data_IF_629021240530
#
_entry.id   IF_629021240530
#
_cell.length_a   1.000
_cell.length_b   1.000
_cell.length_c   1.000
_cell.angle_alpha   90.00
_cell.angle_beta   90.00
_cell.angle_gamma   90.00
#
_symmetry.space_group_name_H-M   'P 1'
#
loop_
_entity.id
_entity.type
_entity.pdbx_description
1 polymer ?
#
# COMPACT_ATOMS: atom_id res chain seq x y z
N UNK A 1 -14.53 -8.31 39.61
CA UNK A 1 -15.08 -8.52 38.07
C UNK A 1 -16.34 -9.76 38.24
N UNK A 2 -17.54 -9.13 37.64
CA UNK A 2 -18.79 -9.80 38.41
C UNK A 2 -19.17 -11.29 38.05
N UNK A 3 -19.85 -11.64 39.22
CA UNK A 3 -19.73 -13.53 39.54
C UNK A 3 -20.54 -14.13 38.23
N UNK A 4 -21.52 -13.15 37.46
CA UNK A 4 -22.08 -13.91 36.00
C UNK A 4 -20.73 -14.07 35.37
N UNK A 5 -20.12 -13.04 34.99
CA UNK A 5 -18.88 -12.38 33.70
C UNK A 5 -17.67 -13.50 34.26
N UNK A 6 -17.68 -14.18 35.32
CA UNK A 6 -16.65 -14.92 35.58
C UNK A 6 -17.26 -16.13 35.10
N UNK A 7 -18.12 -16.68 35.79
CA UNK A 7 -18.89 -18.05 35.24
C UNK A 7 -19.22 -18.11 33.79
N UNK A 8 -19.45 -17.26 33.28
CA UNK A 8 -19.35 -17.20 31.35
C UNK A 8 -18.11 -17.37 31.00
N UNK A 9 -16.84 -17.30 31.53
CA UNK A 9 -15.47 -17.29 31.07
C UNK A 9 -14.89 -18.38 31.23
N UNK A 10 -15.15 -18.74 32.46
CA UNK A 10 -14.70 -20.25 32.90
C UNK A 10 -15.52 -21.22 31.96
N UNK A 11 -16.96 -21.17 31.71
CA UNK A 11 -17.27 -22.17 30.93
C UNK A 11 -16.84 -21.89 29.73
N UNK A 12 -17.13 -21.03 29.07
CA UNK A 12 -16.30 -20.27 27.54
C UNK A 12 -14.78 -21.08 26.99
N UNK A 13 -13.83 -21.19 28.56
CA UNK A 13 -12.84 -21.73 28.49
C UNK A 13 -12.19 -22.52 28.32
N UNK A 14 -14.08 -23.55 28.58
CA UNK A 14 -13.84 -25.05 29.14
C UNK A 14 -14.44 -25.78 27.43
N UNK A 15 -14.91 -24.76 26.77
CA UNK A 15 -14.72 -25.31 25.40
C UNK A 15 -13.90 -25.75 24.31
N UNK A 16 -14.20 -27.05 23.46
CA UNK A 16 -13.52 -27.75 22.66
C UNK A 16 -12.96 -26.66 21.81
N UNK A 17 -11.72 -27.14 21.18
CA UNK A 17 -10.45 -25.66 19.94
C UNK A 17 -11.53 -26.37 18.57
N UNK A 18 -12.03 -24.31 18.61
CA UNK A 18 -13.45 -24.84 17.37
C UNK A 18 -12.52 -25.57 16.12
N UNK A 19 -13.26 -26.31 15.29
CA UNK A 19 -13.05 -27.20 13.70
C UNK A 19 -12.76 -25.86 12.87
N UNK A 20 -13.51 -25.33 12.75
CA UNK A 20 -13.71 -23.99 11.90
C UNK A 20 -12.97 -22.93 12.05
N UNK A 21 -12.21 -22.81 12.82
CA UNK A 21 -10.69 -22.41 13.27
C UNK A 21 -9.78 -23.06 12.86
N UNK A 22 -9.55 -24.31 13.16
CA UNK A 22 -8.66 -25.37 12.41
C UNK A 22 -9.13 -25.47 10.59
N UNK A 23 -10.06 -25.25 10.07
CA UNK A 23 -9.80 -25.40 8.66
C UNK A 23 -9.72 -23.91 8.10
N UNK A 24 -9.81 -22.88 9.09
CA UNK A 24 -9.21 -21.31 8.97
C UNK A 24 -7.92 -21.83 8.39
N UNK A 25 -7.07 -22.25 9.49
CA UNK A 25 -5.96 -21.95 9.87
C UNK A 25 -5.54 -23.01 8.41
N UNK A 26 -6.02 -24.18 8.11
CA UNK A 26 -5.35 -25.15 7.23
C UNK A 26 -5.73 -24.94 5.68
N UNK A 27 -6.69 -23.75 5.29
CA UNK A 27 -6.57 -22.99 4.75
C UNK A 27 -5.37 -22.28 4.09
N UNK A 28 -5.45 -21.12 4.72
CA UNK A 28 -4.08 -20.27 4.80
C UNK A 28 -2.75 -21.24 4.53
N UNK A 29 -2.58 -21.88 5.45
CA UNK A 29 -1.22 -23.23 4.80
C UNK A 29 -1.48 -23.68 3.74
N UNK A 30 -2.39 -24.15 3.03
CA UNK A 30 -2.45 -24.83 1.84
C UNK A 30 -2.63 -23.61 0.21
N UNK A 31 -2.94 -22.46 0.96
CA UNK A 31 -3.37 -21.20 0.29
C UNK A 31 -1.27 -20.62 0.12
N UNK A 32 -1.11 -20.79 1.25
CA UNK A 32 0.45 -20.09 1.08
C UNK A 32 1.32 -20.88 0.56
N UNK A 33 1.24 -22.58 0.64
CA UNK A 33 2.16 -23.42 -0.28
C UNK A 33 2.14 -22.86 -1.66
N UNK A 34 0.98 -23.39 -1.97
CA UNK A 34 0.12 -22.70 -3.40
C UNK A 34 0.57 -21.71 -3.89
N UNK A 35 0.53 -20.52 -3.80
CA UNK A 35 1.17 -18.86 -3.46
C UNK A 35 2.37 -19.44 -3.82
N UNK A 36 2.94 -19.53 -3.04
CA UNK A 36 4.89 -19.32 -3.45
C UNK A 36 4.74 -20.46 -4.27
N UNK A 37 4.37 -21.78 -4.68
CA UNK A 37 4.67 -22.53 -5.92
C UNK A 37 3.92 -21.99 -6.46
N UNK A 38 3.26 -20.90 -7.38
CA UNK A 38 2.90 -20.64 -8.23
C UNK A 38 3.80 -19.21 -9.12
N UNK A 39 3.70 -18.32 -7.87
CA UNK A 39 4.26 -17.27 -7.61
C UNK A 39 5.93 -16.92 -6.73
N UNK A 40 6.17 -18.17 -6.86
CA UNK A 40 7.87 -18.23 -6.03
C UNK A 40 9.06 -16.55 -6.70
N UNK A 41 8.84 -16.28 -8.26
CA UNK A 41 9.47 -15.45 -7.89
C UNK A 41 9.52 -13.71 -7.82
N UNK A 42 7.86 -13.68 -7.69
CA UNK A 42 7.13 -12.33 -7.19
C UNK A 42 7.71 -12.33 -5.76
N UNK A 43 7.42 -13.31 -5.12
CA UNK A 43 7.77 -13.56 -3.46
C UNK A 43 9.39 -13.08 -3.16
N UNK A 44 10.21 -13.33 -3.66
CA UNK A 44 11.62 -13.00 -4.19
C UNK A 44 12.29 -11.86 -4.05
N UNK A 45 11.18 -11.56 -5.30
CA UNK A 45 11.56 -10.10 -6.04
C UNK A 45 10.71 -9.27 -4.72
N UNK A 46 9.78 -9.27 -4.81
CA UNK A 46 8.93 -8.38 -3.62
C UNK A 46 9.56 -8.65 -1.93
N UNK A 47 10.52 -9.47 -1.40
CA UNK A 47 10.93 -10.03 -0.02
C UNK A 47 11.85 -9.01 -0.37
N UNK A 48 12.99 -9.07 -1.21
CA UNK A 48 14.62 -8.63 -1.54
C UNK A 48 13.92 -7.35 -1.62
N UNK A 49 13.28 -6.56 -2.56
CA UNK A 49 13.02 -4.87 -2.82
C UNK A 49 12.52 -4.72 -1.57
N UNK A 50 11.60 -5.21 -0.74
CA UNK A 50 10.68 -4.74 0.42
C UNK A 50 11.98 -4.47 1.72
N UNK A 51 12.81 -5.81 1.46
CA UNK A 51 14.47 -5.32 2.49
C UNK A 51 14.61 -4.07 2.18
N UNK A 52 15.46 -4.00 0.76
CA UNK A 52 15.79 -2.96 0.73
C UNK A 52 15.24 -1.47 1.26
N UNK A 53 13.96 -1.59 0.69
CA UNK A 53 12.72 -0.28 1.53
C UNK A 53 12.86 -0.20 3.25
N UNK A 54 12.69 -1.04 3.61
CA UNK A 54 13.01 -1.34 4.96
C UNK A 54 14.56 -0.83 5.81
N UNK A 55 15.40 -1.15 5.16
CA UNK A 55 17.32 -1.15 5.32
C UNK A 55 17.22 0.55 5.35
N UNK A 56 16.74 1.08 4.04
CA UNK A 56 17.16 2.20 3.96
C UNK A 56 15.76 3.23 4.66
N UNK A 57 14.67 3.17 4.87
CA UNK A 57 13.91 3.54 6.12
C UNK A 57 14.38 3.42 7.13
N UNK A 58 15.48 2.48 7.65
CA UNK A 58 15.62 2.27 8.58
C UNK A 58 17.17 3.59 8.99
N UNK A 59 17.90 3.78 8.15
CA UNK A 59 18.87 4.44 7.66
C UNK A 59 18.78 6.01 7.90
N UNK A 60 17.57 6.15 7.36
CA UNK A 60 17.15 7.58 7.35
C UNK A 60 16.91 8.02 8.90
N UNK A 61 16.33 7.25 10.43
CA UNK A 61 16.85 7.29 11.53
C UNK A 61 18.25 7.89 11.44
N UNK A 62 19.03 7.83 11.11
CA UNK A 62 20.39 8.06 11.57
C UNK A 62 20.77 9.11 10.55
N UNK A 63 20.59 9.47 9.80
CA UNK A 63 20.79 10.97 8.99
C UNK A 63 20.90 11.68 9.73
N UNK A 64 21.65 12.97 9.11
CA UNK A 64 22.12 14.26 9.68
C UNK A 64 20.77 15.30 9.51
N UNK A 65 19.80 15.51 10.11
CA UNK A 65 18.11 16.17 10.14
C UNK A 65 17.97 17.49 9.63
N UNK A 66 19.30 18.48 10.57
CA UNK A 66 19.52 19.52 10.69
C UNK A 66 18.87 20.39 9.32
N UNK A 67 19.41 19.87 7.95
CA UNK A 67 19.54 20.62 7.00
C UNK A 67 17.86 19.83 6.17
N UNK A 68 17.47 19.01 6.81
CA UNK A 68 16.10 19.05 6.11
C UNK A 68 15.09 20.33 6.18
N UNK A 69 14.38 20.28 4.86
CA UNK A 69 13.22 21.03 4.70
C UNK A 69 11.92 20.66 5.59
N UNK A 70 11.29 21.48 6.71
CA UNK A 70 10.13 21.15 7.15
C UNK A 70 9.27 20.11 7.03
N UNK A 71 8.54 20.15 5.79
CA UNK A 71 8.14 19.16 5.06
C UNK A 71 8.49 18.02 4.67
N UNK A 72 9.81 17.66 4.64
CA UNK A 72 10.64 16.75 4.58
C UNK A 72 10.61 15.88 6.21
N UNK A 73 10.57 16.71 7.05
CA UNK A 73 10.84 16.19 8.98
C UNK A 73 9.29 15.26 9.10
N UNK A 74 7.81 15.64 8.04
CA UNK A 74 6.57 15.23 8.43
C UNK A 74 6.51 14.07 7.30
N UNK A 75 7.21 14.00 6.18
CA UNK A 75 7.10 12.85 5.10
C UNK A 75 7.86 11.60 5.87
N UNK A 76 9.03 11.97 6.27
CA UNK A 76 9.74 10.92 6.60
C UNK A 76 8.86 9.87 7.92
N UNK A 77 8.09 10.29 8.68
CA UNK A 77 7.57 8.99 9.32
C UNK A 77 6.49 8.39 8.64
N UNK A 78 5.83 8.69 7.08
CA UNK A 78 5.37 7.65 6.55
C UNK A 78 5.75 6.00 6.12
N UNK A 79 7.19 6.14 5.38
CA UNK A 79 7.78 5.59 4.67
C UNK A 79 7.59 4.22 6.30
N UNK A 80 8.06 4.26 7.37
CA UNK A 80 8.32 2.70 8.13
C UNK A 80 6.61 2.47 8.74
N UNK A 81 5.48 3.65 8.28
CA UNK A 81 3.74 3.02 8.57
C UNK A 81 3.47 2.36 7.01
N UNK A 82 3.97 2.79 6.10
CA UNK A 82 3.17 2.58 4.89
C UNK A 82 4.02 1.18 4.45
N UNK A 83 5.17 0.75 5.10
CA UNK A 83 6.15 -0.25 4.83
C UNK A 83 5.24 -1.61 5.41
N UNK A 84 4.63 -1.00 6.55
CA UNK A 84 4.36 -2.40 7.67
C UNK A 84 3.39 -3.06 7.22
N UNK A 85 2.20 -1.65 6.63
CA UNK A 85 1.23 -2.07 5.93
C UNK A 85 1.18 -2.55 4.46
N UNK A 86 1.75 -2.39 4.09
CA UNK A 86 2.24 -2.89 2.70
C UNK A 86 2.74 -4.85 2.79
N UNK A 87 3.51 -4.71 3.91
CA UNK A 87 4.11 -5.99 4.29
C UNK A 87 2.62 -6.63 4.64
N UNK A 88 2.28 -6.55 5.41
CA UNK A 88 0.40 -6.65 6.08
C UNK A 88 0.00 -7.43 4.91
N UNK A 89 -0.33 -6.30 3.70
CA UNK A 89 -1.27 -6.65 3.25
C UNK A 89 -0.78 -7.70 1.57
N UNK A 90 0.56 -8.55 1.57
CA UNK A 90 1.39 -8.86 1.36
C UNK A 90 1.09 -10.42 1.89
N UNK A 91 1.09 -10.30 3.34
CA UNK A 91 0.54 -11.85 4.14
C UNK A 91 -0.96 -11.69 3.91
N UNK A 92 -1.67 -10.61 3.89
CA UNK A 92 -2.60 -11.05 3.74
C UNK A 92 -3.49 -11.81 2.79
N UNK A 93 -2.88 -11.51 1.37
CA UNK A 93 -3.36 -11.82 0.08
C UNK A 93 -2.44 -13.60 -0.05
N UNK A 94 -1.16 -13.48 0.14
CA UNK A 94 -0.71 -15.07 0.59
C UNK A 94 -1.33 -15.94 1.60
N UNK A 95 -2.34 -15.09 2.15
CA UNK A 95 -2.95 -16.04 2.96
C UNK A 95 -4.42 -16.50 2.27
N UNK A 96 -4.63 -16.02 1.59
CA UNK A 96 -5.98 -15.98 0.51
C UNK A 96 -7.18 -14.85 1.11
N UNK A 97 -6.43 -13.86 1.60
CA UNK A 97 -7.34 -12.70 2.05
C UNK A 97 -7.43 -11.50 1.16
N UNK A 98 -7.70 -11.89 0.24
CA UNK A 98 -7.49 -10.73 -1.11
C UNK A 98 -8.68 -9.40 -0.89
N UNK A 99 -9.68 -9.15 -0.07
CA UNK A 99 -10.23 -8.35 0.21
C UNK A 99 -9.64 -7.04 1.34
N UNK A 100 -8.66 -7.76 1.99
CA UNK A 100 -8.69 -7.52 3.34
C UNK A 100 -6.94 -6.48 2.47
N UNK A 101 -6.17 -7.52 1.79
CA UNK A 101 -5.10 -6.82 1.36
C UNK A 101 -5.60 -5.75 0.50
N UNK A 102 -6.48 -5.90 -0.40
CA UNK A 102 -6.43 -4.13 -1.00
C UNK A 102 -6.96 -3.19 -0.30
N UNK A 103 -7.74 -3.58 0.48
CA UNK A 103 -7.64 -2.32 1.79
C UNK A 103 -6.56 -1.52 2.43
N UNK A 104 -5.63 -2.73 3.04
CA UNK A 104 -3.86 -2.51 3.08
C UNK A 104 -3.81 -1.78 2.30
N UNK A 105 -3.16 -2.01 1.03
CA UNK A 105 -3.47 -1.10 -0.09
C UNK A 105 -3.43 0.27 -0.45
N UNK A 106 -4.73 -0.29 -0.20
CA UNK A 106 -5.41 1.78 -0.13
C UNK A 106 -5.24 2.58 0.65
N UNK A 107 -4.73 1.78 1.85
CA UNK A 107 -4.04 3.13 3.16
C UNK A 107 -2.47 3.58 2.40
N UNK A 108 -1.65 2.75 1.84
CA UNK A 108 -0.48 2.29 2.00
C UNK A 108 -0.56 3.39 0.32
N UNK A 109 -1.26 3.56 -0.73
CA UNK A 109 -1.50 4.61 -1.64
C UNK A 109 -1.62 5.97 -1.07
N UNK A 110 -2.79 5.96 -0.31
CA UNK A 110 -3.21 6.97 0.83
C UNK A 110 -1.30 7.79 1.03
N UNK A 111 -1.19 7.53 1.67
CA UNK A 111 0.23 7.65 2.55
C UNK A 111 1.11 8.00 1.36
N UNK A 112 1.49 7.47 0.19
CA UNK A 112 2.51 7.97 -0.78
C UNK A 112 1.76 9.07 -1.19
N UNK A 113 0.42 9.44 -1.71
CA UNK A 113 0.00 10.51 -2.12
C UNK A 113 -0.03 11.89 -1.19
N UNK A 114 -0.22 11.10 0.18
CA UNK A 114 0.36 13.07 1.49
C UNK A 114 1.49 13.00 1.01
N UNK A 115 2.55 12.01 1.31
CA UNK A 115 3.87 12.51 0.87
C UNK A 115 4.71 13.22 -0.14
N UNK A 116 3.48 12.80 -1.86
CA UNK A 116 4.07 13.52 -2.69
C UNK A 116 2.76 15.01 -2.71
N UNK A 117 1.89 14.95 -2.16
CA UNK A 117 1.12 16.34 -1.68
C UNK A 117 2.19 17.30 -0.50
N UNK A 118 2.76 16.90 0.57
CA UNK A 118 3.58 17.84 1.31
C UNK A 118 4.90 18.07 0.42
N UNK A 119 5.31 17.63 -0.32
CA UNK A 119 6.48 18.14 -1.11
C UNK A 119 6.00 19.25 -2.30
N UNK A 120 4.61 18.98 -2.50
CA UNK A 120 4.13 20.17 -4.00
C UNK A 120 3.46 21.43 -2.88
N UNK A 121 2.90 20.97 -1.31
CA UNK A 121 2.55 22.23 -1.23
C UNK A 121 3.38 22.54 0.69
N UNK A 122 4.39 22.70 0.39
CA UNK A 122 5.50 22.45 1.04
C UNK A 122 5.13 23.67 2.50
N UNK A 123 4.42 24.93 2.41
CA UNK A 123 4.00 25.87 2.99
C UNK A 123 2.64 24.96 4.04
N UNK A 124 1.84 24.29 3.79
CA UNK A 124 0.77 23.82 4.09
C UNK A 124 0.57 22.19 4.53
N UNK A 125 1.95 21.84 4.34
CA UNK A 125 2.54 20.17 4.36
C UNK A 125 1.34 19.41 5.86
N UNK A 126 1.69 20.13 6.75
CA UNK A 126 0.52 19.83 7.67
C UNK A 126 -1.02 19.57 7.62
N UNK A 127 -1.19 19.99 6.85
CA UNK A 127 -2.92 19.91 6.23
C UNK A 127 -3.23 18.41 5.73
N UNK A 128 -2.43 17.45 5.90
CA UNK A 128 -2.41 16.16 5.12
C UNK A 128 -2.93 15.29 6.76
N UNK A 129 -2.88 15.64 7.91
CA UNK A 129 -3.18 15.48 8.79
C UNK A 129 -3.88 16.13 10.30
N UNK A 130 -3.62 18.17 10.12
CA UNK A 130 -4.73 18.34 10.47
C UNK A 130 -5.97 19.40 10.07
N UNK A 131 -7.10 19.33 10.72
CA UNK A 131 -7.70 20.17 10.04
C UNK A 131 -6.82 21.54 8.99
N UNK A 132 -7.60 21.53 7.95
CA UNK A 132 -7.15 22.49 6.78
C UNK A 132 -7.58 24.09 8.08
N UNK A 133 -6.90 25.21 7.45
CA UNK A 133 -7.11 26.48 7.71
C UNK A 133 -7.86 27.24 6.83
N UNK A 134 -8.53 28.23 6.95
CA UNK A 134 -9.35 28.91 6.16
C UNK A 134 -8.55 29.59 4.92
N UNK A 135 -8.88 29.39 4.08
CA UNK A 135 -7.48 29.77 3.09
C UNK A 135 -6.30 28.89 2.42
N UNK A 136 -6.48 27.39 3.01
CA UNK A 136 -5.57 27.32 2.51
C UNK A 136 -5.49 25.65 1.82
N UNK A 137 -4.73 25.03 1.53
CA UNK A 137 -4.97 23.88 0.27
C UNK A 137 -5.46 23.06 0.91
N UNK A 138 -6.60 22.30 0.99
CA UNK A 138 -6.88 20.68 1.73
C UNK A 138 -6.54 20.03 1.22
N UNK A 139 -5.89 18.06 1.78
CA UNK A 139 -5.78 17.50 1.47
C UNK A 139 -7.00 16.54 0.97
N UNK A 140 -6.89 16.13 -0.64
CA UNK A 140 -7.57 15.10 -1.22
C UNK A 140 -7.43 14.67 -2.08
N UNK A 141 -6.92 12.92 -2.60
CA UNK A 141 -6.36 12.18 -2.86
C UNK A 141 -7.00 12.20 -4.12
N UNK A 142 -8.33 12.62 -4.31
CA UNK A 142 -8.65 12.66 -5.72
C UNK A 142 -8.81 13.94 -6.40
N UNK A 143 -8.78 14.79 -5.83
CA UNK A 143 -8.94 16.65 -6.60
C UNK A 143 -6.88 16.50 -6.95
N UNK A 144 -6.43 16.02 -6.01
CA UNK A 144 -4.70 15.89 -6.21
C UNK A 144 -4.46 15.42 -7.11
N UNK A 145 -4.78 14.38 -7.25
CA UNK A 145 -4.54 13.54 -8.68
C UNK A 145 -5.00 13.69 -9.70
N UNK A 146 -5.97 14.49 -9.80
CA UNK A 146 -6.95 14.41 -10.82
C UNK A 146 -6.24 16.41 -11.46
N UNK A 147 -6.97 17.20 -10.38
CA UNK A 147 -7.33 18.54 -10.54
C UNK A 147 -5.62 19.50 -10.63
N UNK A 148 -5.41 18.68 -9.88
CA UNK A 148 -3.59 19.27 -9.66
C UNK A 148 -2.66 18.64 -10.38
N UNK A 149 -2.16 17.36 -10.32
CA UNK A 149 -1.15 16.22 -10.80
C UNK A 149 -1.82 15.87 -12.00
N UNK A 150 -3.30 16.32 -12.48
CA UNK A 150 -3.45 15.65 -13.50
C UNK A 150 -2.71 14.23 -14.31
N UNK A 151 -2.85 13.52 -13.54
CA UNK A 151 -2.65 11.89 -13.88
C UNK A 151 -3.93 10.89 -13.33
N UNK A 152 -3.86 9.47 -14.40
CA UNK A 152 -5.14 8.03 -13.64
C UNK A 152 -4.66 7.79 -13.16
N UNK A 153 -4.79 7.83 -11.56
CA UNK A 153 -3.89 7.21 -10.84
C UNK A 153 -5.39 6.52 -10.52
N UNK A 154 -6.44 7.15 -10.60
CA UNK A 154 -7.91 7.01 -9.89
C UNK A 154 -8.17 5.20 -10.19
N UNK A 155 -7.51 4.40 -11.00
CA UNK A 155 -7.84 3.21 -11.11
C UNK A 155 -7.66 2.61 -9.61
N UNK A 156 -6.01 2.71 -9.26
CA UNK A 156 -5.60 2.01 -7.89
C UNK A 156 -6.94 2.28 -6.80
N UNK A 157 -6.71 3.13 -7.04
CA UNK A 157 -7.92 4.49 -5.67
C UNK A 157 -9.77 3.50 -6.01
N UNK A 158 -9.95 3.73 -6.75
CA UNK A 158 -11.07 3.23 -7.40
C UNK A 158 -11.57 1.67 -7.44
N UNK A 159 -10.47 0.62 -7.77
CA UNK A 159 -10.48 -0.54 -7.63
C UNK A 159 -10.48 -0.88 -5.82
N UNK A 160 -9.41 -0.47 -5.17
CA UNK A 160 -9.38 -0.62 -3.72
C UNK A 160 -10.56 -0.24 -2.94
N UNK A 161 -10.92 1.32 -3.28
CA UNK A 161 -12.35 1.48 -2.91
C UNK A 161 -13.39 0.85 -2.88
N UNK A 162 -13.53 0.63 -4.16
CA UNK A 162 -14.64 -0.43 -4.55
C UNK A 162 -14.59 -1.59 -3.73
N UNK A 163 -13.50 -2.32 -3.68
CA UNK A 163 -13.49 -3.38 -2.64
C UNK A 163 -14.03 -3.09 -1.30
N UNK A 164 -12.67 -2.01 -0.82
CA UNK A 164 -13.67 -1.68 0.97
C UNK A 164 -14.80 -1.47 0.78
N UNK A 165 -15.92 -0.68 0.06
CA UNK A 165 -17.29 -0.34 -0.26
C UNK A 165 -18.08 -1.70 -0.42
N UNK A 166 -17.26 -2.73 -1.25
CA UNK A 166 -17.91 -4.29 -2.26
C UNK A 166 -18.89 -5.31 -1.32
N UNK A 167 -18.08 -4.65 -0.19
CA UNK A 167 -18.86 -5.64 0.88
C UNK A 167 -20.46 -5.61 0.95
N UNK A 168 -20.58 -4.60 0.59
CA UNK A 168 -22.23 -4.28 0.46
C UNK A 168 -22.83 -5.05 -0.73
N UNK A 169 -22.14 -4.55 -1.73
CA UNK A 169 -22.30 -5.45 -3.26
C UNK A 169 -22.41 -6.61 -3.13
N UNK A 170 -21.61 -7.48 -2.87
CA UNK A 170 -21.37 -8.95 -1.95
C UNK A 170 -22.82 -9.56 -1.27
N UNK A 171 -22.90 -8.11 -0.29
CA UNK A 171 -24.35 -8.45 0.96
C UNK A 171 -25.41 -8.47 -0.25
N UNK A 172 -25.75 -7.66 -1.30
CA UNK A 172 -26.98 -7.34 -1.75
C UNK A 172 -27.15 -8.36 -2.90
N UNK A 173 -25.91 -8.70 -3.30
CA UNK A 173 -26.08 -9.94 -4.48
C UNK A 173 -26.75 -11.09 -3.44
N UNK A 174 -26.15 -11.35 -2.57
CA UNK A 174 -26.18 -12.82 -1.56
C UNK A 174 -27.92 -12.91 -1.36
N UNK A 175 -28.44 -11.25 -0.50
CA UNK A 175 -29.87 -10.94 -0.57
C UNK A 175 -30.52 -11.37 -1.88
N UNK A 176 -30.27 -11.00 -2.86
CA UNK A 176 -30.71 -10.92 -4.13
C UNK A 176 -30.93 -12.51 -4.53
N UNK A 177 -30.11 -13.05 -4.09
CA UNK A 177 -29.81 -14.66 -4.40
C UNK A 177 -31.34 -15.86 -3.40
N UNK A 178 -30.73 -15.37 -2.10
CA UNK A 178 -31.61 -15.06 -1.17
C UNK A 178 -33.24 -14.89 -1.63
N UNK A 179 -33.74 -14.07 -1.92
CA UNK A 179 -34.74 -13.15 -2.40
C UNK A 179 -35.58 -14.17 -3.57
N UNK A 180 -34.97 -14.86 -4.48
CA UNK A 180 -34.72 -15.81 -5.46
C UNK A 180 -34.57 -17.17 -5.33
N UNK A 181 -34.66 -17.36 -3.76
CA UNK A 181 -35.14 -18.97 -3.90
C UNK A 181 -33.81 -19.60 -4.02
N UNK A 182 -33.01 -18.89 -4.20
CA UNK A 182 -31.76 -19.92 -3.94
C UNK A 182 -31.13 -20.20 -2.73
N UNK A 183 -30.91 -21.31 -2.41
CA UNK A 183 -30.50 -22.34 -1.02
C UNK A 183 -29.19 -22.55 -0.39
N UNK A 184 -28.39 -21.25 -1.62
CA UNK A 184 -26.59 -21.49 -1.02
C UNK A 184 -26.83 -20.91 -0.01
N UNK A 185 -26.08 -21.62 1.14
CA UNK A 185 -25.34 -21.75 2.31
C UNK A 185 -24.75 -20.18 2.75
N UNK A 186 -25.25 -18.72 3.54
CA UNK A 186 -24.24 -18.38 3.38
C UNK A 186 -23.23 -18.72 4.41
N UNK A 187 -21.76 -18.94 3.65
CA UNK A 187 -20.79 -19.35 4.28
C UNK A 187 -19.55 -18.19 3.80
N UNK A 188 -18.32 -18.60 4.98
CA UNK A 188 -17.10 -18.18 4.25
C UNK A 188 -16.60 -18.64 3.34
N UNK A 189 -15.64 -18.25 2.14
CA UNK A 189 -15.29 -18.56 0.89
C UNK A 189 -14.36 -18.32 0.86
N UNK A 190 -13.55 -19.72 1.59
CA UNK A 190 -11.88 -19.91 1.47
C UNK A 190 -11.67 -20.56 0.09
N UNK A 191 -11.49 -19.71 -0.75
CA UNK A 191 -10.99 -20.21 -2.23
C UNK A 191 -9.97 -19.50 -3.00
N UNK A 192 -8.55 -20.78 -3.12
CA UNK A 192 -7.84 -19.89 -4.23
C UNK A 192 -8.56 -19.86 -5.65
N UNK A 193 -8.07 -18.12 -5.51
CA UNK A 193 -8.56 -17.75 -6.94
C UNK A 193 -7.32 -16.69 -7.38
N UNK A 194 -6.70 -17.46 -9.03
CA UNK A 194 -5.78 -16.52 -9.51
C UNK A 194 -6.00 -15.18 -10.19
N UNK A 195 -7.32 -15.32 -10.40
CA UNK A 195 -7.50 -13.57 -10.85
C UNK A 195 -7.44 -13.02 -9.88
N UNK A 196 -8.30 -12.75 -8.36
CA UNK A 196 -8.52 -12.16 -7.32
C UNK A 196 -6.73 -12.19 -6.78
N UNK A 197 -5.93 -13.09 -7.15
CA UNK A 197 -4.61 -13.16 -6.12
C UNK A 197 -3.41 -11.66 -7.16
N UNK A 198 -3.92 -12.44 -8.34
CA UNK A 198 -2.70 -11.03 -9.04
C UNK A 198 -3.16 -9.68 -8.55
N UNK A 199 -4.12 -9.27 -8.89
CA UNK A 199 -4.69 -8.05 -8.69
C UNK A 199 -3.96 -7.21 -7.14
N UNK A 200 -4.27 -7.69 -6.19
CA UNK A 200 -3.41 -7.77 -5.39
C UNK A 200 -1.66 -7.55 -5.09
N UNK A 201 -1.36 -8.55 -5.45
CA UNK A 201 -0.23 -8.64 -5.94
C UNK A 201 0.47 -7.74 -6.81
N UNK A 202 0.08 -6.91 -7.44
CA UNK A 202 0.32 -6.51 -8.89
C UNK A 202 -0.04 -4.68 -8.12
N UNK A 203 -0.89 -4.51 -7.42
CA UNK A 203 -1.18 -3.09 -6.75
C UNK A 203 -0.37 -3.00 -5.74
N UNK A 204 0.62 -3.79 -5.16
CA UNK A 204 1.73 -3.78 -4.01
C UNK A 204 3.06 -4.17 -4.86
N UNK A 205 3.29 -4.07 -5.73
CA UNK A 205 4.42 -4.10 -6.84
C UNK A 205 4.19 -2.72 -6.70
N UNK A 206 3.52 -2.16 -7.65
CA UNK A 206 3.34 -0.47 -7.96
C UNK A 206 3.72 0.16 -6.95
N UNK A 207 2.87 -0.32 -5.60
CA UNK A 207 3.14 0.58 -4.52
C UNK A 207 4.59 0.41 -3.98
N UNK A 208 4.97 -0.73 -3.81
CA UNK A 208 6.86 -0.99 -3.74
C UNK A 208 7.45 0.05 -4.42
N UNK A 209 7.99 0.04 -5.96
CA UNK A 209 7.95 0.86 -6.29
C UNK A 209 8.07 2.30 -6.48
N UNK A 210 6.86 2.90 -6.42
CA UNK A 210 6.48 4.03 -5.89
C UNK A 210 7.91 4.85 -4.57
N UNK A 211 7.22 3.33 -3.35
CA UNK A 211 7.89 3.62 -2.15
C UNK A 211 9.76 3.92 -2.37
N UNK A 212 10.36 3.30 -2.89
CA UNK A 212 11.47 3.33 -3.08
C UNK A 212 11.86 4.06 -4.22
N UNK A 213 11.32 4.75 -5.08
CA UNK A 213 11.58 6.11 -5.96
C UNK A 213 11.28 7.39 -5.20
N UNK A 214 10.18 7.19 -3.86
CA UNK A 214 10.17 8.23 -3.13
C UNK A 214 11.47 8.61 -2.73
N UNK A 215 11.98 7.41 -1.50
CA UNK A 215 13.45 7.03 -1.28
C UNK A 215 14.37 7.85 -2.16
N UNK A 216 14.44 7.31 -3.00
CA UNK A 216 15.36 8.12 -3.76
C UNK A 216 15.73 9.91 -4.24
N UNK A 217 14.35 10.07 -4.17
CA UNK A 217 13.93 11.40 -4.56
C UNK A 217 13.95 12.18 -3.39
N UNK A 218 13.23 12.16 -2.78
CA UNK A 218 13.57 12.91 -1.20
C UNK A 218 14.62 13.10 -0.80
N UNK A 219 15.13 12.11 -0.46
CA UNK A 219 16.93 11.46 0.33
C UNK A 219 18.14 11.07 -0.70
N UNK A 220 18.39 12.06 -1.86
CA UNK A 220 19.17 11.76 -2.58
C UNK A 220 20.38 11.97 -1.95
N UNK A 221 20.80 12.46 -0.70
CA UNK A 221 22.43 12.77 0.10
C UNK A 221 22.36 10.97 0.89
N UNK A 222 21.11 10.24 1.13
CA UNK A 222 21.69 9.09 1.64
C UNK A 222 22.66 8.43 0.92
N UNK A 223 23.33 8.53 -0.22
CA UNK A 223 24.55 7.86 -0.38
C UNK A 223 26.05 8.26 0.01
N UNK A 224 25.46 9.37 1.29
CA UNK A 224 26.68 9.45 2.44
C UNK A 224 26.40 8.25 3.50
N UNK A 225 27.01 8.46 4.33
CA UNK A 225 26.91 7.73 5.85
C UNK A 225 25.41 7.88 6.50
N UNK A 226 25.23 7.10 7.29
CA UNK A 226 25.62 5.78 7.70
C UNK A 226 25.01 4.84 6.74
N UNK A 227 24.57 4.93 5.05
CA UNK A 227 24.20 4.33 4.32
C UNK A 227 25.06 4.20 3.52
N UNK A 228 25.86 3.08 2.94
CA UNK A 228 26.83 2.64 2.56
C UNK A 228 26.53 2.91 0.72
N UNK A 229 27.73 3.33 0.30
CA UNK A 229 27.04 3.13 -1.28
C UNK A 229 26.67 2.09 -2.03
N UNK A 230 27.15 1.22 -1.34
CA UNK A 230 26.46 -0.36 -1.52
C UNK A 230 25.06 -0.55 -1.59
N UNK A 231 24.00 -0.20 -0.31
CA UNK A 231 23.62 -0.06 0.03
C UNK A 231 22.38 1.11 -1.13
N UNK A 232 22.77 1.99 -1.36
CA UNK A 232 22.00 3.09 -2.10
C UNK A 232 21.97 2.11 -3.87
N UNK A 233 22.86 1.51 -3.79
CA UNK A 233 22.95 1.10 -5.66
C UNK A 233 22.52 -0.14 -5.39
N UNK A 234 21.96 -0.80 -4.41
CA UNK A 234 20.98 -2.15 -4.15
C UNK A 234 19.70 -1.36 -4.37
N UNK A 235 19.75 -0.28 -3.64
CA UNK A 235 18.41 0.73 -3.75
C UNK A 235 17.65 0.79 -5.08
N UNK A 236 18.96 1.52 -5.93
CA UNK A 236 18.42 1.76 -7.27
C UNK A 236 18.26 0.73 -8.25
N UNK A 237 18.71 -0.85 -8.14
CA UNK A 237 18.47 -1.77 -8.29
C UNK A 237 17.23 -2.11 -8.31
N UNK A 238 17.02 -2.07 -7.39
CA UNK A 238 15.59 -2.52 -6.34
C UNK A 238 14.99 -1.60 -7.35
N UNK A 239 14.64 -0.67 -7.31
CA UNK A 239 13.41 0.66 -7.72
C UNK A 239 13.61 0.28 -9.10
N UNK A 240 15.11 0.56 -10.28
CA UNK A 240 14.86 0.02 -11.75
C UNK A 240 14.30 -1.12 -11.96
N UNK A 241 14.37 -2.32 -11.10
CA UNK A 241 13.75 -3.96 -10.84
C UNK A 241 12.69 -3.80 -11.08
N UNK A 242 11.51 -3.13 -10.28
CA UNK A 242 10.20 -3.20 -9.83
C UNK A 242 9.74 -2.08 -10.96
N UNK A 243 10.14 -1.14 -11.51
CA UNK A 243 10.09 -0.49 -12.80
C UNK A 243 9.69 -1.25 -13.97
N UNK A 244 10.98 -1.75 -14.23
CA UNK A 244 10.70 -3.17 -15.43
C UNK A 244 9.37 -3.89 -14.77
N UNK A 245 9.26 -4.83 -14.08
CA UNK A 245 8.51 -5.30 -13.73
C UNK A 245 6.84 -4.73 -13.69
N UNK A 246 6.66 -4.10 -13.09
CA UNK A 246 5.62 -2.72 -13.53
C UNK A 246 5.28 -2.95 -15.25
N UNK A 247 6.17 -1.88 -15.57
CA UNK A 247 6.09 -1.96 -17.35
C UNK A 247 5.35 -3.27 -18.12
N UNK A 248 6.20 -4.60 -17.21
CA UNK A 248 5.98 -6.27 -18.06
C UNK A 248 4.25 -6.36 -17.26
N UNK A 249 3.74 -5.46 -16.46
CA UNK A 249 2.14 -6.17 -16.13
C UNK A 249 1.38 -5.85 -17.50
N UNK A 250 0.56 -6.79 -17.84
CA UNK A 250 -0.14 -6.90 -19.11
C UNK A 250 -1.15 -6.30 -19.32
N UNK A 251 -1.10 -4.75 -19.16
CA UNK A 251 -2.49 -4.16 -18.95
C UNK A 251 -2.51 -2.66 -19.76
N UNK A 252 -3.45 -2.54 -20.29
CA UNK A 252 -3.58 -1.01 -20.92
C UNK A 252 -3.08 0.25 -20.53
N UNK A 253 -3.49 0.08 -18.95
CA UNK A 253 -2.68 0.97 -18.21
C UNK A 253 -1.60 1.09 -17.68
N UNK A 254 -0.62 0.22 -17.61
CA UNK A 254 0.29 0.28 -17.38
C UNK A 254 1.62 1.17 -17.87
N UNK A 255 1.55 1.65 -19.18
CA UNK A 255 2.62 1.84 -19.68
C UNK A 255 2.40 3.35 -19.49
N UNK A 256 1.05 4.25 -19.44
CA UNK A 256 0.50 5.27 -18.98
C UNK A 256 0.81 5.37 -17.36
N UNK A 257 0.72 4.44 -16.88
CA UNK A 257 0.81 4.74 -14.91
C UNK A 257 2.64 4.83 -14.85
N UNK A 258 3.35 3.94 -15.63
CA UNK A 258 4.82 4.22 -15.72
C UNK A 258 5.15 5.42 -16.08
N UNK A 259 4.74 6.11 -16.91
CA UNK A 259 5.03 7.59 -17.28
C UNK A 259 4.60 8.44 -16.80
N UNK A 260 3.30 8.20 -15.91
CA UNK A 260 2.55 8.89 -15.06
C UNK A 260 3.34 9.00 -13.83
N UNK A 261 4.30 8.28 -13.54
CA UNK A 261 5.08 8.32 -12.22
C UNK A 261 5.84 8.72 -12.63
N UNK A 262 6.81 8.43 -13.95
CA UNK A 262 7.99 9.48 -13.96
C UNK A 262 7.69 10.69 -13.57
N UNK A 263 6.73 11.20 -14.36
CA UNK A 263 6.38 12.82 -14.46
C UNK A 263 6.15 12.87 -13.40
N UNK A 264 5.21 12.71 -12.12
CA UNK A 264 4.85 13.21 -11.06
C UNK A 264 6.32 13.09 -10.12
N UNK A 265 7.14 12.53 -10.74
CA UNK A 265 8.17 12.26 -9.91
C UNK A 265 9.52 13.23 -10.32
N UNK A 266 9.48 14.11 -11.55
CA UNK A 266 9.82 15.36 -11.87
C UNK A 266 9.38 16.57 -11.18
N UNK A 267 7.71 16.18 -10.98
CA UNK A 267 6.66 17.43 -10.48
C UNK A 267 8.03 17.29 -9.01
N UNK A 268 7.98 16.21 -8.59
CA UNK A 268 8.34 16.27 -7.28
C UNK A 268 9.68 17.25 -7.00
N UNK A 269 10.33 16.62 -8.09
CA UNK A 269 12.04 17.32 -7.54
C UNK A 269 11.98 18.91 -7.81
N UNK A 270 11.07 19.20 -8.58
CA UNK A 270 10.85 20.65 -9.17
C UNK A 270 10.27 21.60 -7.78
N UNK A 271 9.04 20.74 -7.11
CA UNK A 271 8.40 21.10 -6.01
C UNK A 271 9.49 21.61 -4.87
N UNK A 272 10.76 20.44 -4.54
CA UNK A 272 11.80 19.89 -3.37
C UNK A 272 12.46 21.33 -3.88
N UNK A 273 12.62 21.88 -5.02
CA UNK A 273 13.25 22.96 -5.22
C UNK A 273 12.80 24.49 -5.11
N UNK A 274 11.61 24.73 -4.92
CA UNK A 274 11.11 25.17 -4.87
C UNK A 274 10.46 26.48 -6.72
N UNK A 275 10.57 26.03 -7.03
CA UNK A 275 10.63 25.50 -8.93
C UNK A 275 8.93 25.48 -8.98
N UNK A 276 8.41 26.53 -10.15
CA UNK A 276 7.17 26.14 -10.27
C UNK A 276 6.34 24.74 -10.95
N UNK A 277 6.36 23.87 -9.98
CA UNK A 277 5.43 22.68 -10.66
C UNK A 277 4.85 22.24 -10.66
N UNK A 278 3.92 22.58 -10.63
CA UNK A 278 2.53 23.40 -11.43
C UNK A 278 2.52 23.39 -12.92
N UNK A 279 3.14 24.03 -13.72
CA UNK A 279 3.63 23.94 -14.93
C UNK A 279 3.85 22.56 -15.84
N UNK A 280 4.18 21.42 -14.70
CA UNK A 280 4.81 19.99 -15.25
C UNK A 280 3.63 19.37 -14.52
N UNK A 281 2.26 19.69 -14.88
CA UNK A 281 1.36 19.16 -14.45
C UNK A 281 0.07 19.31 -15.54
#
# INVERSE_FOLDING_TARGET
MNEKVKRAVDVMAQWERSTTIGDVIRFKENHRKQFVGDYHGYVKIFEGAFEVAAQTTEALNYATKEKWARHRSSQYPFFPNILETLFRANDDFMDGFYDEANILNRSVFEGIVRIIWASCHQEHHSNIWTKKQVGTPDFNVRNFLRDELKVDWEFIWNYTSMVTHSKRHRVVSLIMDLVRGKQRSVSWNLKYDKYLVTHPMNVATDLLWMILRLIVVLFPDLQKKPFKAEGFERLLIAEAGLREMVAGIPTPKTPVFVSEVDKVFTIIKAAELNQPWRQLA
#
